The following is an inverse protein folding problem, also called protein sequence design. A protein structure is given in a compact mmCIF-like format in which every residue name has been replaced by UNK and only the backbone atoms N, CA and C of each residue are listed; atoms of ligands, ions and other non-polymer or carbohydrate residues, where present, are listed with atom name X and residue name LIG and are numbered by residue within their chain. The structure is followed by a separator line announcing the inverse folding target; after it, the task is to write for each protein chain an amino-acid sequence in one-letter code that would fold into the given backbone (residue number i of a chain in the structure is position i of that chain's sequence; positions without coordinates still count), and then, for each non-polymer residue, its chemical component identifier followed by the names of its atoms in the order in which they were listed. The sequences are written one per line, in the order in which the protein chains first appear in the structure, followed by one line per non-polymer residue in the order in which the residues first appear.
data_IF_547670635170
#
_entry.id   IF_547670635170
#
_cell.length_a   1.000
_cell.length_b   1.000
_cell.length_c   1.000
_cell.angle_alpha   90.00
_cell.angle_beta   90.00
_cell.angle_gamma   90.00
#
_symmetry.space_group_name_H-M   'P 1'
#
loop_
_entity.id
_entity.type
_entity.pdbx_description
1 polymer ?
#
# COMPACT_ATOMS: atom_id res chain seq x y z
N UNK A 1 15.27 -6.23 31.71
CA UNK A 1 15.90 -7.03 31.46
C UNK A 1 16.02 -6.84 29.62
N UNK A 2 15.40 -6.77 29.42
CA UNK A 2 15.62 -6.70 27.92
C UNK A 2 16.97 -5.61 27.37
N UNK A 3 17.34 -4.46 28.24
CA UNK A 3 18.38 -3.66 27.83
C UNK A 3 19.51 -4.07 27.97
N UNK A 4 19.74 -4.63 29.31
CA UNK A 4 21.22 -5.18 29.49
C UNK A 4 21.32 -6.13 28.78
N UNK A 5 20.21 -7.13 28.29
CA UNK A 5 20.83 -8.32 26.88
C UNK A 5 21.40 -7.41 25.92
N UNK A 6 21.07 -6.52 25.58
CA UNK A 6 21.03 -5.74 24.03
C UNK A 6 22.20 -4.89 24.18
N UNK A 7 22.97 -4.32 25.05
CA UNK A 7 23.98 -3.35 25.95
C UNK A 7 25.70 -4.60 25.34
N UNK A 8 25.35 -6.32 25.42
CA UNK A 8 26.05 -6.57 25.96
C UNK A 8 25.97 -7.65 24.45
N UNK A 9 25.14 -7.63 23.66
CA UNK A 9 25.32 -8.46 22.20
C UNK A 9 26.20 -7.19 21.84
N UNK A 10 26.05 -6.31 21.49
CA UNK A 10 26.64 -4.87 20.96
C UNK A 10 27.84 -4.96 21.29
N UNK A 11 28.27 -4.93 22.37
CA UNK A 11 29.50 -5.22 22.85
C UNK A 11 30.63 -6.10 22.25
N UNK A 12 30.11 -7.41 22.04
CA UNK A 12 30.70 -8.28 22.08
C UNK A 12 31.23 -8.42 20.51
N UNK A 13 30.27 -7.75 19.37
CA UNK A 13 30.34 -7.55 18.13
C UNK A 13 31.18 -6.41 17.62
N UNK A 14 31.66 -5.49 18.25
CA UNK A 14 32.43 -4.40 18.49
C UNK A 14 34.14 -4.85 18.22
N UNK A 15 33.88 -5.92 19.41
CA UNK A 15 35.31 -5.97 19.71
C UNK A 15 36.27 -6.54 18.31
N UNK A 16 35.56 -7.11 17.53
CA UNK A 16 36.02 -7.85 16.11
C UNK A 16 36.55 -6.13 15.06
N UNK A 17 37.75 -5.72 14.96
CA UNK A 17 38.28 -4.82 14.40
C UNK A 17 38.25 -3.57 13.21
N UNK A 18 37.47 -4.24 12.34
CA UNK A 18 36.98 -4.10 11.03
C UNK A 18 35.45 -3.49 11.36
N UNK A 19 34.76 -2.21 10.78
CA UNK A 19 33.48 -2.22 10.86
C UNK A 19 32.61 -0.58 10.83
N UNK A 20 31.62 -0.97 10.52
CA UNK A 20 30.92 0.25 11.70
C UNK A 20 30.32 -0.35 12.89
N UNK A 21 30.54 0.63 13.62
CA UNK A 21 30.21 0.78 15.16
C UNK A 21 28.54 1.24 15.15
N UNK A 22 27.81 0.42 16.10
CA UNK A 22 26.18 0.59 16.29
C UNK A 22 26.66 1.51 18.10
N UNK A 23 25.91 2.41 18.31
CA UNK A 23 25.70 2.74 19.44
C UNK A 23 24.12 3.03 19.87
N UNK A 24 23.66 2.68 21.17
CA UNK A 24 22.39 2.75 21.19
C UNK A 24 22.38 4.08 22.25
N UNK A 25 21.54 4.77 22.17
CA UNK A 25 21.30 6.11 22.66
C UNK A 25 21.13 6.41 24.09
N UNK A 26 20.52 4.64 25.18
CA UNK A 26 20.30 4.68 26.29
C UNK A 26 21.77 4.12 27.09
N UNK A 27 22.71 3.97 26.48
CA UNK A 27 24.25 3.32 26.63
C UNK A 27 25.70 4.70 26.24
N UNK A 28 24.64 5.44 25.49
CA UNK A 28 25.85 6.74 24.92
C UNK A 28 26.73 7.20 26.05
N UNK A 29 26.40 7.53 27.35
CA UNK A 29 27.63 7.62 28.50
C UNK A 29 28.67 6.82 28.57
N UNK A 30 28.26 5.35 28.57
CA UNK A 30 29.65 4.49 28.39
C UNK A 30 30.16 4.53 27.37
N UNK A 31 29.76 4.64 26.08
CA UNK A 31 30.89 5.08 25.30
C UNK A 31 31.68 5.98 24.23
N UNK A 32 31.47 7.10 24.96
CA UNK A 32 31.51 8.63 24.84
C UNK A 32 32.96 8.26 24.66
N UNK A 33 34.36 7.93 25.22
CA UNK A 33 35.89 7.98 24.94
C UNK A 33 36.00 7.28 23.61
N UNK A 34 35.06 6.30 23.28
CA UNK A 34 35.43 5.67 22.13
C UNK A 34 34.52 6.21 20.83
N UNK A 35 33.88 7.15 21.01
CA UNK A 35 32.84 7.56 19.76
C UNK A 35 33.97 8.96 19.41
N UNK A 36 34.89 9.52 19.99
CA UNK A 36 35.14 10.08 20.41
C UNK A 36 36.63 9.97 18.78
N UNK A 37 36.77 8.85 18.48
CA UNK A 37 37.65 8.36 17.17
C UNK A 37 36.87 8.60 16.19
N UNK A 38 37.25 10.04 15.62
CA UNK A 38 36.53 10.66 14.09
C UNK A 38 36.29 9.41 13.35
N UNK A 39 37.28 8.61 12.78
CA UNK A 39 37.73 8.14 11.42
C UNK A 39 36.70 6.32 11.39
N UNK A 40 36.42 6.14 12.37
CA UNK A 40 34.84 5.04 12.34
C UNK A 40 33.86 5.31 11.88
N UNK A 41 32.94 4.59 10.98
CA UNK A 41 31.51 5.36 10.83
C UNK A 41 30.97 4.60 11.58
N UNK A 42 29.64 5.19 12.34
CA UNK A 42 29.04 4.87 13.20
C UNK A 42 27.37 5.18 12.85
N UNK A 43 26.76 3.87 13.37
CA UNK A 43 25.29 4.34 13.63
C UNK A 43 24.39 4.37 15.33
N UNK A 44 24.32 5.51 15.04
CA UNK A 44 23.31 5.95 16.78
C UNK A 44 22.10 5.48 16.30
N UNK A 45 21.47 4.82 17.61
CA UNK A 45 20.31 4.45 17.33
C UNK A 45 19.41 5.32 18.67
N UNK A 46 18.43 6.38 18.37
CA UNK A 46 17.85 6.93 19.11
C UNK A 46 16.87 6.62 19.85
N UNK A 47 16.28 7.13 20.79
CA UNK A 47 14.98 7.53 20.78
C UNK A 47 14.54 8.78 20.87
N UNK A 48 13.07 9.37 20.62
CA UNK A 48 12.85 10.32 20.47
C UNK A 48 13.24 11.43 21.71
N UNK A 49 13.34 10.95 22.93
CA UNK A 49 13.97 11.44 24.17
C UNK A 49 15.82 11.64 23.94
N UNK A 50 16.54 10.88 23.21
CA UNK A 50 17.98 10.97 23.48
C UNK A 50 18.18 11.18 22.24
N UNK A 51 17.70 11.57 21.28
CA UNK A 51 18.13 11.90 19.69
C UNK A 51 18.99 13.09 19.81
N UNK A 52 18.89 14.15 20.73
CA UNK A 52 19.60 15.20 21.01
C UNK A 52 20.97 15.07 21.45
N UNK A 53 21.06 14.27 22.27
CA UNK A 53 22.57 13.39 22.71
C UNK A 53 22.89 13.10 21.87
N UNK A 54 22.65 12.36 21.03
CA UNK A 54 22.83 11.34 19.77
C UNK A 54 23.44 12.65 18.39
N UNK A 55 22.65 13.05 18.05
CA UNK A 55 23.03 14.18 17.29
C UNK A 55 24.65 15.10 17.83
N UNK A 56 24.36 15.48 18.86
CA UNK A 56 24.99 16.14 19.12
C UNK A 56 26.82 15.91 19.64
N UNK A 57 26.40 14.04 19.74
CA UNK A 57 28.16 13.19 20.12
C UNK A 57 28.14 12.87 18.51
N UNK A 58 27.24 12.64 17.70
CA UNK A 58 27.62 12.41 15.91
C UNK A 58 27.82 13.73 15.28
N UNK A 59 28.01 15.16 16.04
CA UNK A 59 28.75 16.51 15.09
C UNK A 59 27.85 16.80 14.10
N UNK A 60 26.74 16.99 14.53
CA UNK A 60 25.07 17.36 13.47
C UNK A 60 24.48 18.28 14.19
N UNK A 61 24.19 19.43 13.79
CA UNK A 61 23.18 20.51 14.11
C UNK A 61 22.47 20.29 13.12
N UNK A 62 20.97 20.15 14.02
CA UNK A 62 19.88 20.20 13.61
C UNK A 62 18.62 21.11 14.41
N UNK A 63 18.01 21.82 13.36
CA UNK A 63 17.47 23.20 14.34
C UNK A 63 16.02 23.06 14.67
N UNK A 64 15.55 21.92 13.80
CA UNK A 64 14.58 21.70 13.06
C UNK A 64 13.69 20.69 15.06
N UNK A 65 12.53 20.73 14.92
CA UNK A 65 11.97 19.71 16.37
C UNK A 65 11.94 17.94 15.35
N UNK A 66 12.36 17.48 16.74
CA UNK A 66 11.88 16.17 16.55
C UNK A 66 11.09 15.40 17.34
N UNK A 67 10.22 15.48 16.45
CA UNK A 67 8.83 14.84 17.13
C UNK A 67 8.07 13.74 15.34
N UNK A 68 8.54 12.51 16.23
CA UNK A 68 8.00 11.56 14.67
C UNK A 68 6.62 11.20 14.71
N UNK A 69 5.59 11.89 15.72
CA UNK A 69 3.85 11.92 15.44
C UNK A 69 3.53 12.97 14.48
N UNK A 70 5.34 13.87 13.87
CA UNK A 70 4.54 14.79 13.17
C UNK A 70 4.79 13.89 10.85
N UNK A 71 5.66 12.99 11.38
CA UNK A 71 6.03 12.13 10.05
C UNK A 71 4.97 11.72 9.73
N UNK A 72 4.59 12.25 8.34
CA UNK A 72 3.35 11.98 8.00
C UNK A 72 3.83 10.98 6.33
N UNK A 73 5.36 11.36 5.72
CA UNK A 73 5.52 10.50 4.62
C UNK A 73 6.90 10.49 4.66
N UNK A 74 7.27 9.85 3.64
CA UNK A 74 9.45 10.04 3.74
C UNK A 74 9.73 10.91 2.43
N UNK A 75 10.94 11.47 3.22
CA UNK A 75 11.13 12.46 2.75
C UNK A 75 12.80 13.21 2.84
N UNK A 76 13.37 13.64 2.76
CA UNK A 76 14.82 14.08 2.76
C UNK A 76 15.53 15.25 2.28
N UNK A 77 16.13 15.85 3.36
CA UNK A 77 16.23 17.47 3.08
C UNK A 77 17.59 17.64 3.62
N UNK A 78 18.17 18.24 2.33
CA UNK A 78 19.77 18.82 2.66
C UNK A 78 19.99 20.02 3.44
N UNK A 79 21.08 19.60 4.78
CA UNK A 79 20.94 21.13 5.66
C UNK A 79 23.11 21.00 5.41
N UNK A 80 23.27 21.95 6.24
CA UNK A 80 24.82 22.52 5.80
C UNK A 80 25.45 21.23 6.27
N UNK A 81 25.15 20.79 7.49
CA UNK A 81 26.12 19.96 8.42
C UNK A 81 25.68 18.42 8.12
N UNK A 82 24.28 17.84 7.90
CA UNK A 82 23.78 17.00 7.52
C UNK A 82 22.61 16.59 6.40
N UNK A 83 22.46 15.07 6.40
CA UNK A 83 21.30 15.02 5.20
C UNK A 83 20.00 14.56 6.31
N UNK A 84 19.17 15.22 6.93
CA UNK A 84 18.06 14.84 7.66
C UNK A 84 16.87 14.07 6.70
N UNK A 85 15.89 13.46 7.32
CA UNK A 85 15.07 12.63 6.47
C UNK A 85 14.06 11.81 7.30
N UNK A 86 12.89 11.42 6.41
CA UNK A 86 11.42 10.72 7.34
C UNK A 86 11.80 9.86 6.66
N UNK A 87 10.88 8.16 7.30
CA UNK A 87 10.28 7.34 7.13
C UNK A 87 9.38 7.26 7.71
N UNK A 88 8.08 6.84 6.94
CA UNK A 88 6.82 6.23 7.17
C UNK A 88 6.55 5.49 6.53
N UNK A 89 6.23 4.24 7.24
CA UNK A 89 6.57 3.01 6.71
C UNK A 89 5.23 2.07 6.30
N UNK A 90 4.70 1.46 5.75
CA UNK A 90 3.01 1.17 6.14
C UNK A 90 3.46 -0.15 6.39
N UNK A 91 2.93 -0.44 7.72
CA UNK A 91 2.85 -2.06 8.66
C UNK A 91 2.42 -3.26 7.59
N UNK A 92 2.59 -3.98 6.62
CA UNK A 92 2.59 -4.95 5.57
C UNK A 92 0.99 -5.94 5.95
N UNK A 93 0.61 -5.79 7.69
CA UNK A 93 -0.58 -6.55 7.49
C UNK A 93 -1.52 -5.48 8.04
N UNK A 94 -1.54 -4.16 8.06
CA UNK A 94 -2.90 -3.35 7.76
C UNK A 94 -2.06 -1.71 7.31
N UNK A 95 -1.93 -2.12 5.64
CA UNK A 95 -1.08 -1.06 5.12
C UNK A 95 -1.99 0.73 5.05
N UNK A 96 -3.38 0.84 5.69
CA UNK A 96 -3.89 1.89 5.81
C UNK A 96 -4.16 2.26 7.27
N UNK A 97 -3.67 1.71 8.68
CA UNK A 97 -3.65 1.72 9.83
C UNK A 97 -2.27 2.21 10.36
N UNK A 98 -1.58 2.58 11.03
CA UNK A 98 -0.70 3.25 11.68
C UNK A 98 0.40 2.71 10.97
N UNK A 99 1.33 3.06 10.54
CA UNK A 99 3.36 3.26 10.22
C UNK A 99 3.48 3.35 11.41
N UNK A 100 5.41 2.71 10.34
CA UNK A 100 6.34 3.03 11.69
C UNK A 100 7.01 4.10 11.24
N UNK A 101 7.83 5.00 12.03
CA UNK A 101 8.16 6.23 11.41
C UNK A 101 9.54 6.67 12.19
N UNK A 102 10.07 6.93 11.50
CA UNK A 102 11.62 6.86 12.00
C UNK A 102 11.73 8.55 11.10
N UNK A 103 12.91 9.04 11.95
CA UNK A 103 13.92 10.32 11.61
C UNK A 103 14.94 9.65 11.52
N UNK A 104 16.05 10.15 10.69
CA UNK A 104 17.12 9.69 10.39
C UNK A 104 18.11 11.04 10.11
N UNK A 105 19.42 10.87 10.01
CA UNK A 105 20.41 11.63 10.23
C UNK A 105 21.32 11.59 9.42
N UNK A 106 22.59 12.00 8.66
CA UNK A 106 23.25 11.48 7.83
C UNK A 106 24.58 12.53 7.58
N UNK A 107 25.74 12.32 8.59
CA UNK A 107 27.00 13.35 7.77
C UNK A 107 27.76 12.25 7.27
N UNK A 108 29.07 13.03 6.87
CA UNK A 108 30.05 12.31 6.27
C UNK A 108 30.34 10.81 6.93
N UNK A 109 30.19 10.99 8.69
CA UNK A 109 31.30 9.74 9.15
C UNK A 109 30.01 8.84 9.85
N UNK A 110 28.33 9.92 10.45
CA UNK A 110 27.85 8.98 11.32
C UNK A 110 26.62 9.25 10.52
N UNK A 111 26.14 8.00 11.35
CA UNK A 111 24.58 7.97 10.90
C UNK A 111 23.68 7.80 12.56
N UNK A 112 22.66 8.68 12.46
CA UNK A 112 22.07 9.04 13.42
C UNK A 112 20.21 8.41 12.87
N UNK A 113 19.65 7.57 13.77
CA UNK A 113 18.34 6.89 13.39
C UNK A 113 17.30 7.16 14.33
N UNK A 114 16.55 8.10 14.41
CA UNK A 114 15.28 7.75 15.97
C UNK A 114 14.39 7.00 15.54
N UNK A 115 13.89 6.10 16.34
CA UNK A 115 12.67 5.27 16.21
C UNK A 115 12.49 4.41 17.73
N UNK A 116 11.22 5.26 18.21
CA UNK A 116 10.32 4.51 19.21
C UNK A 116 9.90 3.28 19.63
N UNK A 117 9.78 2.70 18.17
CA UNK A 117 8.99 1.39 17.98
C UNK A 117 9.87 0.41 18.18
N UNK A 118 11.34 0.41 18.05
CA UNK A 118 12.45 -0.78 18.52
C UNK A 118 12.31 -1.02 16.94
N UNK A 119 11.45 -0.65 15.62
CA UNK A 119 11.23 -1.22 14.60
C UNK A 119 12.58 -1.18 13.53
N UNK A 120 13.67 0.06 13.90
CA UNK A 120 15.07 -0.44 13.61
C UNK A 120 16.07 -0.76 13.85
N UNK A 121 15.81 -1.05 15.09
CA UNK A 121 17.21 -2.01 15.94
C UNK A 121 16.37 -3.24 15.20
N UNK A 122 14.92 -3.60 15.10
CA UNK A 122 15.15 -5.05 14.18
C UNK A 122 15.36 -5.51 13.14
N UNK A 123 15.47 -4.44 12.74
CA UNK A 123 15.81 -4.71 11.29
C UNK A 123 17.42 -4.23 10.79
N UNK A 124 18.34 -3.62 11.36
CA UNK A 124 19.45 -3.59 11.74
C UNK A 124 20.23 -5.14 12.09
N UNK A 125 19.42 -5.84 13.49
CA UNK A 125 19.44 -6.85 13.58
C UNK A 125 19.62 -7.87 12.93
N UNK A 126 18.31 -7.69 11.58
CA UNK A 126 18.33 -8.43 10.42
C UNK A 126 19.08 -8.39 9.86
N UNK A 127 19.48 -7.67 9.63
CA UNK A 127 20.92 -7.02 8.09
C UNK A 127 22.08 -7.44 8.94
N UNK A 128 22.44 -7.46 9.87
CA UNK A 128 23.84 -7.96 10.83
C UNK A 128 23.78 -9.48 10.50
N UNK A 129 22.89 -10.36 10.64
CA UNK A 129 22.46 -11.81 10.34
C UNK A 129 22.95 -12.05 8.92
N UNK A 130 22.53 -11.37 8.01
CA UNK A 130 22.49 -11.79 6.47
C UNK A 130 24.14 -11.91 5.91
N UNK A 131 25.41 -11.65 7.23
CA UNK A 131 26.43 -12.17 6.92
C UNK A 131 27.31 -11.39 5.45
N UNK A 132 27.64 -10.11 5.50
CA UNK A 132 28.36 -9.87 4.55
C UNK A 132 30.02 -10.05 4.86
N UNK A 133 30.99 -10.58 4.30
CA UNK A 133 32.22 -10.98 4.68
C UNK A 133 33.39 -10.12 4.55
N UNK A 134 33.00 -8.89 3.68
CA UNK A 134 33.26 -7.62 3.41
C UNK A 134 32.89 -6.57 4.34
N UNK A 135 34.29 -5.42 5.26
CA UNK A 135 33.49 -4.41 6.04
C UNK A 135 32.40 -3.55 5.32
N UNK A 136 31.75 -3.76 6.31
CA UNK A 136 30.45 -2.44 6.08
C UNK A 136 30.42 -0.69 6.14
N UNK A 137 30.64 -0.61 4.54
CA UNK A 137 30.27 1.29 4.60
C UNK A 137 29.33 1.73 4.80
N UNK A 138 29.32 2.67 5.06
CA UNK A 138 27.92 3.55 5.32
C UNK A 138 26.94 3.74 4.26
N UNK A 139 27.52 3.68 3.05
CA UNK A 139 26.65 3.27 1.86
C UNK A 139 26.04 2.52 1.85
N UNK A 140 26.63 1.16 2.16
CA UNK A 140 26.14 -0.68 2.02
C UNK A 140 25.31 -0.43 3.17
N UNK A 141 25.36 0.17 4.38
CA UNK A 141 24.21 0.18 5.59
C UNK A 141 22.99 0.27 5.07
N UNK A 142 23.44 2.24 4.74
CA UNK A 142 22.14 2.82 4.18
C UNK A 142 21.19 2.28 2.81
N UNK A 143 21.85 1.44 2.04
CA UNK A 143 21.41 0.72 1.16
C UNK A 143 20.38 -0.49 1.50
N UNK A 144 21.28 -1.61 2.27
CA UNK A 144 20.66 -2.82 3.33
C UNK A 144 19.66 -2.46 3.88
N UNK A 145 19.54 -0.88 4.75
CA UNK A 145 18.55 -0.60 5.32
C UNK A 145 17.34 -0.18 4.35
N UNK A 146 17.31 0.38 3.84
CA UNK A 146 16.47 0.90 3.20
C UNK A 146 15.79 -0.33 2.04
N UNK A 147 16.47 -1.06 1.95
CA UNK A 147 15.99 -2.63 0.35
C UNK A 147 15.02 -2.94 1.26
N UNK A 148 15.67 -3.42 2.99
CA UNK A 148 14.76 -3.97 4.08
C UNK A 148 13.31 -4.15 4.04
N UNK A 149 12.97 -2.30 4.23
CA UNK A 149 11.88 -2.21 4.12
C UNK A 149 10.98 -2.41 2.96
N UNK A 150 11.22 -2.94 1.69
CA UNK A 150 10.82 -2.93 0.32
C UNK A 150 11.01 -4.47 0.04
N UNK A 151 11.55 -5.16 1.05
CA UNK A 151 11.75 -6.29 0.33
C UNK A 151 11.28 -7.78 0.30
N UNK A 152 9.49 -7.66 0.92
CA UNK A 152 8.77 -8.09 1.11
C UNK A 152 7.34 -7.93 -0.21
N UNK A 153 7.65 -6.71 -0.76
CA UNK A 153 6.98 -5.95 -0.87
C UNK A 153 6.53 -7.05 -2.56
N UNK A 154 7.05 -6.98 -3.42
CA UNK A 154 6.95 -7.95 -4.38
C UNK A 154 6.01 -8.40 -4.20
N UNK A 155 6.03 -9.61 -2.86
CA UNK A 155 5.27 -11.19 -2.67
C UNK A 155 4.50 -10.53 -2.34
N UNK A 156 3.76 -9.21 -1.41
CA UNK A 156 2.66 -8.35 -0.85
C UNK A 156 1.83 -8.20 -2.38
N UNK A 157 2.81 -7.37 -3.54
CA UNK A 157 2.03 -7.32 -4.26
C UNK A 157 1.18 -8.35 -5.35
N UNK A 158 2.24 -9.24 -5.31
CA UNK A 158 1.30 -10.92 -5.69
C UNK A 158 0.39 -11.42 -4.94
N UNK A 159 -0.11 -10.97 -3.87
CA UNK A 159 -1.19 -11.24 -3.03
C UNK A 159 -2.35 -10.23 -3.40
N UNK A 160 -2.10 -8.93 -3.97
CA UNK A 160 -3.18 -8.27 -4.42
C UNK A 160 -3.94 -8.54 -5.77
N UNK A 161 -2.96 -8.62 -6.56
CA UNK A 161 -2.80 -9.47 -7.91
C UNK A 161 -4.39 -11.15 -8.03
N UNK A 162 -3.88 -11.54 -7.08
CA UNK A 162 -4.59 -12.48 -6.83
C UNK A 162 -6.20 -12.58 -5.88
N UNK A 163 -6.23 -11.07 -5.01
CA UNK A 163 -7.49 -10.48 -4.87
C UNK A 163 -8.33 -10.58 -5.97
N UNK A 164 -7.67 -9.79 -6.45
CA UNK A 164 -8.28 -9.11 -7.87
C UNK A 164 -9.18 -10.07 -8.87
N UNK A 165 -7.94 -11.11 -9.14
CA UNK A 165 -8.21 -12.21 -10.10
C UNK A 165 -9.64 -13.00 -9.15
N UNK A 166 -9.77 -12.97 -8.26
CA UNK A 166 -10.97 -14.06 -7.64
C UNK A 166 -11.67 -13.27 -7.46
N UNK A 167 -12.13 -11.75 -7.37
CA UNK A 167 -12.91 -11.05 -7.80
C UNK A 167 -13.34 -10.96 -9.21
N UNK A 168 -12.65 -11.10 -9.64
CA UNK A 168 -13.17 -11.08 -11.39
C UNK A 168 -13.38 -12.01 -12.12
N UNK A 169 -13.38 -13.26 -11.50
CA UNK A 169 -13.65 -14.29 -11.72
C UNK A 169 -15.57 -14.56 -11.22
N UNK A 170 -15.36 -13.85 -9.76
CA UNK A 170 -16.98 -13.84 -9.19
C UNK A 170 -17.59 -12.98 -9.66
N UNK A 171 -17.20 -12.05 -10.32
CA UNK A 171 -18.36 -11.18 -11.23
C UNK A 171 -18.21 -11.87 -12.76
N UNK A 172 -17.54 -12.56 -13.43
CA UNK A 172 -17.97 -13.73 -14.78
C UNK A 172 -18.62 -14.24 -14.16
N UNK A 173 -18.84 -15.66 -13.06
CA UNK A 173 -19.72 -15.98 -12.37
C UNK A 173 -21.38 -15.60 -12.39
N UNK A 174 -21.18 -14.14 -12.72
CA UNK A 174 -22.38 -13.35 -11.60
C UNK A 174 -23.01 -13.43 -10.31
N UNK A 175 -21.77 -13.45 -9.59
CA UNK A 175 -21.67 -13.38 -7.60
C UNK A 175 -20.90 -11.98 -7.73
N UNK A 176 -22.29 -10.81 -7.83
CA UNK A 176 -21.68 -9.63 -8.07
C UNK A 176 -22.31 -8.89 -6.17
N UNK A 177 -23.08 -9.79 -5.81
CA UNK A 177 -22.83 -9.30 -3.86
C UNK A 177 -21.81 -9.23 -3.64
N UNK A 178 -21.62 -7.61 -2.71
CA UNK A 178 -20.31 -7.83 -1.78
C UNK A 178 -19.28 -6.85 -2.46
N UNK A 179 -19.34 -7.51 -4.25
CA UNK A 179 -18.00 -6.39 -4.64
C UNK A 179 -17.43 -5.16 -4.58
N UNK A 180 -18.34 -4.75 -4.24
CA UNK A 180 -18.09 -2.62 -4.17
C UNK A 180 -17.00 -3.08 -2.46
N UNK A 181 -17.67 -3.82 -1.71
CA UNK A 181 -16.89 -3.43 -0.47
C UNK A 181 -15.82 -4.65 -0.66
N UNK A 182 -15.23 -5.42 -0.99
CA UNK A 182 -14.03 -5.83 -1.27
C UNK A 182 -12.90 -5.70 -2.37
N UNK A 183 -13.52 -4.76 -3.26
CA UNK A 183 -12.62 -4.18 -4.44
C UNK A 183 -12.49 -2.88 -3.86
N UNK A 184 -13.08 -2.03 -2.98
CA UNK A 184 -12.34 -0.17 -2.03
C UNK A 184 -11.12 -0.57 -1.77
N UNK A 185 -11.14 -1.17 -0.49
CA UNK A 185 -9.86 -1.64 0.43
C UNK A 185 -8.80 -1.83 -0.31
N UNK A 186 -8.68 -2.98 -1.30
CA UNK A 186 -7.87 -3.16 -2.06
C UNK A 186 -6.79 -1.70 -2.95
N UNK A 187 -8.19 -1.08 -3.82
CA UNK A 187 -7.46 0.07 -4.40
C UNK A 187 -7.01 0.78 -3.54
N UNK A 188 -7.72 1.25 -2.13
CA UNK A 188 -7.17 2.21 -1.02
C UNK A 188 -5.59 1.87 -1.12
N UNK A 189 -5.57 0.35 -0.44
CA UNK A 189 -4.46 -0.13 -0.05
C UNK A 189 -3.04 -0.11 -1.15
N UNK A 190 -3.04 -0.26 -2.43
CA UNK A 190 -2.63 -0.11 -3.28
C UNK A 190 -2.38 1.50 -3.83
N UNK A 191 -3.19 2.00 -3.18
CA UNK A 191 -2.44 3.77 -3.73
C UNK A 191 -1.84 4.25 -2.47
N UNK A 192 -2.12 3.52 -1.52
CA UNK A 192 -0.86 3.92 -0.24
C UNK A 192 0.56 3.63 -0.78
N UNK A 193 0.42 2.12 -1.35
CA UNK A 193 1.82 1.47 -1.35
C UNK A 193 2.68 2.42 -2.46
N UNK A 194 1.58 2.52 -3.65
CA UNK A 194 2.46 3.41 -5.12
C UNK A 194 2.47 4.49 -4.63
N UNK A 195 2.06 5.26 -3.34
CA UNK A 195 2.49 6.86 -3.21
C UNK A 195 3.69 6.42 -2.64
N UNK A 196 4.13 5.50 -1.07
CA UNK A 196 5.01 5.02 -0.48
C UNK A 196 6.68 4.72 -1.56
N UNK A 197 5.86 3.87 -2.70
CA UNK A 197 7.07 3.52 -3.90
C UNK A 197 7.32 4.80 -3.95
N UNK A 198 6.32 5.60 -4.07
CA UNK A 198 7.21 6.68 -5.62
C UNK A 198 7.84 7.47 -4.58
N UNK A 199 8.26 7.81 -3.23
CA UNK A 199 8.64 8.49 -2.00
C UNK A 199 10.09 8.20 -2.23
N UNK A 200 9.84 6.22 -1.76
CA UNK A 200 11.67 5.52 -1.36
C UNK A 200 12.23 5.85 -2.84
N UNK A 201 11.28 6.06 -3.95
CA UNK A 201 12.00 5.88 -5.38
C UNK A 201 12.88 7.84 -5.23
N UNK A 202 12.31 8.89 -4.85
CA UNK A 202 12.52 10.16 -4.76
C UNK A 202 13.82 10.31 -4.09
N UNK A 203 13.83 9.43 -2.40
CA UNK A 203 14.74 9.56 -1.31
C UNK A 203 16.00 8.81 -2.06
N UNK A 204 15.83 8.14 -2.83
CA UNK A 204 17.12 6.85 -3.71
C UNK A 204 17.74 8.11 -4.52
N UNK A 205 17.03 9.03 -5.17
CA UNK A 205 17.58 9.39 -6.66
C UNK A 205 18.58 10.68 -5.62
N UNK A 206 17.72 11.15 -4.60
CA UNK A 206 18.86 12.24 -3.84
C UNK A 206 19.98 11.73 -2.85
N UNK A 207 19.73 10.55 -2.85
CA UNK A 207 20.90 10.03 -2.19
C UNK A 207 21.98 9.73 -3.32
N UNK A 208 21.68 9.37 -4.49
CA UNK A 208 23.07 9.68 -5.60
C UNK A 208 22.96 10.24 -6.09
N UNK A 209 22.07 11.14 -6.33
CA UNK A 209 22.71 12.93 -6.39
C UNK A 209 23.63 13.43 -5.61
N UNK A 210 24.15 13.00 -4.31
CA UNK A 210 24.90 13.38 -3.23
C UNK A 210 25.55 14.89 -3.37
N UNK A 211 24.69 15.76 -3.23
CA UNK A 211 24.78 17.34 -3.21
C UNK A 211 25.68 17.71 -2.13
N UNK A 212 25.62 17.22 -1.20
CA UNK A 212 26.61 17.35 -0.08
C UNK A 212 28.08 16.90 0.18
N UNK A 213 28.34 15.84 -0.72
CA UNK A 213 29.33 15.18 -1.34
C UNK A 213 29.67 14.22 0.05
N UNK A 214 28.70 13.92 1.06
CA UNK A 214 28.98 12.78 2.04
C UNK A 214 29.46 11.53 1.73
N UNK A 215 28.85 10.50 0.76
CA UNK A 215 29.22 9.91 0.00
C UNK A 215 30.16 9.51 -0.82
N UNK A 216 31.14 8.49 -0.48
CA UNK A 216 32.20 8.35 -1.55
C UNK A 216 31.30 7.94 -3.00
N UNK A 217 31.92 8.62 -4.02
CA UNK A 217 31.64 8.61 -5.19
C UNK A 217 31.29 7.34 -5.90
N UNK A 218 32.24 6.57 -5.65
CA UNK A 218 32.33 5.06 -6.12
C UNK A 218 31.51 4.27 -5.64
N UNK A 219 30.74 4.39 -4.59
CA UNK A 219 29.36 3.74 -4.47
C UNK A 219 28.01 4.27 -4.13
N UNK A 220 28.17 5.38 -4.49
CA UNK A 220 26.47 6.21 -4.71
C UNK A 220 25.58 5.30 -5.35
N UNK A 221 26.36 4.47 -6.50
CA UNK A 221 25.32 3.62 -7.65
C UNK A 221 24.40 2.42 -6.61
N UNK A 222 25.06 2.42 -5.31
CA UNK A 222 23.85 1.26 -4.46
C UNK A 222 22.59 2.13 -4.57
N UNK A 223 22.51 3.41 -4.12
CA UNK A 223 21.32 4.24 -4.35
C UNK A 223 20.27 4.22 -5.41
N UNK A 224 21.21 4.57 -6.40
CA UNK A 224 20.26 3.72 -7.72
C UNK A 224 19.95 2.78 -7.81
N UNK A 225 19.97 1.60 -7.57
CA UNK A 225 19.30 0.45 -7.06
C UNK A 225 18.29 0.70 -6.42
N UNK A 226 18.10 1.58 -5.11
CA UNK A 226 16.89 1.34 -4.48
C UNK A 226 15.91 2.20 -5.03
N UNK A 227 16.17 3.04 -6.18
CA UNK A 227 15.21 3.99 -7.37
C UNK A 227 14.95 2.96 -8.03
N UNK A 228 15.77 2.33 -8.39
CA UNK A 228 15.38 1.11 -9.48
C UNK A 228 14.13 0.47 -8.90
N UNK A 229 14.36 -0.45 -8.04
CA UNK A 229 13.64 -0.92 -7.19
C UNK A 229 12.07 -0.53 -7.00
N UNK A 230 12.35 0.28 -6.32
CA UNK A 230 11.05 1.37 -5.91
C UNK A 230 10.19 1.72 -7.00
N UNK A 231 10.85 1.78 -8.08
CA UNK A 231 9.97 2.05 -9.17
C UNK A 231 9.44 0.77 -10.12
N UNK A 232 10.40 -0.05 -10.52
CA UNK A 232 9.56 -1.05 -10.33
C UNK A 232 8.05 -1.66 -9.27
N UNK A 233 8.20 -1.51 -8.30
CA UNK A 233 7.14 -1.63 -7.16
C UNK A 233 6.12 -0.31 -7.62
N UNK A 234 6.26 0.39 -7.82
CA UNK A 234 5.38 1.60 -7.87
C UNK A 234 4.52 1.24 -9.24
N UNK A 235 5.33 0.93 -10.28
CA UNK A 235 4.87 0.81 -11.59
C UNK A 235 3.86 -1.14 -11.07
N UNK A 236 4.43 -1.70 -10.82
CA UNK A 236 3.55 -3.00 -10.85
C UNK A 236 2.32 -2.59 -9.81
N UNK A 237 2.55 -1.98 -9.06
CA UNK A 237 1.33 -1.17 -7.88
C UNK A 237 0.00 -0.41 -9.22
N UNK A 238 0.65 0.21 -9.93
CA UNK A 238 -0.07 1.05 -10.96
C UNK A 238 -0.69 0.34 -11.85
N UNK A 239 -0.18 -1.14 -12.29
CA UNK A 239 -0.66 -1.99 -13.35
C UNK A 239 -2.05 -2.87 -12.18
N UNK A 240 -1.79 -2.95 -11.19
CA UNK A 240 -2.81 -3.71 -10.28
C UNK A 240 -4.01 -2.67 -10.14
N UNK A 241 -3.62 -1.26 -9.74
CA UNK A 241 -4.53 -0.37 -9.75
C UNK A 241 -5.62 -0.53 -10.98
N UNK A 242 -5.01 -0.11 -12.18
CA UNK A 242 -5.84 -0.30 -13.54
C UNK A 242 -6.21 -1.41 -13.84
N UNK A 243 -5.30 -2.67 -13.49
CA UNK A 243 -6.20 -4.13 -13.36
C UNK A 243 -7.87 -3.98 -12.50
N UNK A 244 -7.72 -3.76 -10.97
CA UNK A 244 -8.81 -3.33 -10.00
C UNK A 244 -9.93 -2.09 -10.31
N UNK A 245 -9.45 -1.53 -11.69
CA UNK A 245 -10.12 -0.72 -12.44
C UNK A 245 -11.08 -1.49 -13.49
N UNK A 246 -10.21 -2.47 -14.22
CA UNK A 246 -11.05 -2.90 -15.21
C UNK A 246 -11.56 -3.99 -14.89
N UNK A 247 -12.08 -4.84 -13.98
CA UNK A 247 -12.67 -5.79 -13.13
C UNK A 247 -14.02 -5.06 -12.51
N UNK A 248 -14.10 -3.68 -11.94
CA UNK A 248 -14.46 -2.61 -11.61
C UNK A 248 -15.50 -2.28 -12.78
N UNK A 249 -15.01 -1.99 -13.70
CA UNK A 249 -16.05 -1.84 -15.15
C UNK A 249 -17.01 -2.80 -15.71
N UNK A 250 -16.04 -4.34 -15.69
CA UNK A 250 -16.70 -5.30 -16.04
C UNK A 250 -17.81 -5.75 -15.14
N UNK A 251 -17.76 -5.44 -13.65
CA UNK A 251 -18.79 -5.84 -12.93
C UNK A 251 -20.17 -4.63 -12.59
N UNK A 252 -19.74 -3.41 -13.28
CA UNK A 252 -20.43 -2.65 -13.89
C UNK A 252 -21.39 -3.15 -15.03
N UNK A 253 -20.60 -3.56 -16.27
CA UNK A 253 -21.24 -3.73 -17.39
C UNK A 253 -22.39 -5.25 -16.98
N UNK A 254 -22.11 -6.10 -16.06
CA UNK A 254 -22.63 -6.53 -15.47
C UNK A 254 -24.33 -6.74 -14.89
N UNK A 255 -23.68 -5.97 -14.02
CA UNK A 255 -24.83 -5.06 -13.11
C UNK A 255 -26.24 -4.75 -14.20
N UNK A 256 -25.38 -4.07 -15.59
CA UNK A 256 -26.39 -3.28 -16.41
C UNK A 256 -26.94 -4.51 -17.01
N UNK A 257 -26.43 -5.47 -17.41
CA UNK A 257 -26.90 -7.04 -18.22
C UNK A 257 -28.22 -7.34 -17.72
N UNK A 258 -27.95 -7.52 -16.30
CA UNK A 258 -28.93 -7.64 -15.38
C UNK A 258 -29.79 -7.09 -15.31
N UNK A 259 -30.06 -5.52 -14.86
CA UNK A 259 -30.93 -4.95 -15.58
C UNK A 259 -31.74 -4.42 -16.71
N UNK A 260 -31.05 -4.97 -17.72
CA UNK A 260 -31.44 -4.85 -18.90
C UNK A 260 -32.29 -6.01 -18.76
N UNK A 261 -31.75 -7.27 -18.62
CA UNK A 261 -32.67 -8.51 -18.99
C UNK A 261 -34.02 -8.27 -17.77
N UNK A 262 -34.12 -7.59 -16.67
CA UNK A 262 -35.16 -7.23 -15.61
C UNK A 262 -36.21 -6.85 -16.41
N UNK A 263 -35.47 -5.56 -17.20
CA UNK A 263 -36.39 -4.76 -18.00
C UNK A 263 -36.98 -5.80 -18.60
N UNK A 264 -36.61 -6.37 -19.89
CA UNK A 264 -37.11 -6.90 -21.04
C UNK A 264 -37.94 -8.14 -20.27
N UNK A 265 -37.70 -8.57 -18.95
CA UNK A 265 -38.65 -9.94 -18.92
C UNK A 265 -40.16 -8.92 -18.39
N UNK A 266 -39.90 -7.63 -17.51
CA UNK A 266 -40.95 -6.94 -16.87
C UNK A 266 -41.31 -6.46 -17.96
N UNK A 267 -41.03 -5.89 -19.43
CA UNK A 267 -42.00 -5.10 -21.00
C UNK A 267 -42.46 -6.25 -21.13
N UNK A 268 -42.16 -7.98 -21.39
CA UNK A 268 -42.91 -9.06 -21.87
C UNK A 268 -44.05 -9.12 -20.84
N UNK A 269 -44.08 -9.09 -19.82
CA UNK A 269 -45.07 -9.42 -18.77
C UNK A 269 -46.05 -8.21 -19.11
N UNK A 270 -45.69 -7.14 -18.66
CA UNK A 270 -46.68 -5.79 -18.95
C UNK A 270 -47.25 -5.85 -20.78
N UNK A 271 -46.78 -6.24 -21.43
CA UNK A 271 -47.27 -6.51 -22.58
C UNK A 271 -48.36 -7.68 -22.78
N UNK A 272 -48.36 -8.65 -22.41
CA UNK A 272 -49.05 -9.69 -22.19
C UNK A 272 -50.09 -9.68 -21.37
N UNK A 273 -49.86 -8.67 -19.96
CA UNK A 273 -50.95 -8.51 -18.91
C UNK A 273 -51.90 -7.11 -19.66
N UNK A 274 -51.16 -5.98 -20.37
CA UNK A 274 -52.26 -4.61 -20.47
C UNK A 274 -53.55 -5.06 -21.23
N UNK A 275 -53.03 -5.88 -22.73
CA UNK A 275 -54.37 -6.17 -23.48
C UNK A 275 -55.35 -6.89 -22.39
N UNK A 276 -55.41 -7.47 -22.14
CA UNK A 276 -55.97 -8.52 -20.90
C UNK A 276 -56.42 -7.89 -19.86
N UNK A 277 -55.73 -6.72 -19.34
CA UNK A 277 -56.62 -5.82 -17.95
C UNK A 277 -57.43 -5.25 -19.02
N UNK A 278 -57.35 -4.89 -19.84
CA UNK A 278 -57.80 -4.25 -20.86
C UNK A 278 -59.83 -4.26 -21.63
N UNK A 279 -59.13 -5.81 -21.81
CA UNK A 279 -60.02 -6.84 -21.63
C UNK A 279 -61.33 -6.85 -20.56
N UNK A 280 -60.67 -7.22 -19.48
CA UNK A 280 -61.25 -7.58 -18.28
C UNK A 280 -61.98 -6.13 -17.87
N UNK A 281 -61.27 -5.01 -17.97
CA UNK A 281 -61.71 -3.93 -17.11
C UNK A 281 -63.01 -3.10 -18.21
N UNK A 282 -62.99 -4.22 -19.71
CA UNK A 282 -63.95 -3.75 -20.53
C UNK A 282 -65.57 -4.21 -20.10
N UNK A 283 -65.03 -5.50 -20.07
CA UNK A 283 -66.12 -6.83 -19.63
C UNK A 283 -66.60 -6.76 -17.88
N UNK A 284 -65.62 -6.11 -17.15
CA UNK A 284 -66.40 -5.64 -16.03
C UNK A 284 -66.75 -4.26 -15.48
N UNK A 285 -67.54 -3.35 -17.04
CA UNK A 285 -67.85 -2.30 -16.47
C UNK A 285 -69.61 -3.07 -16.27
N UNK A 286 -69.90 -2.04 -15.60
CA UNK A 286 -71.66 -2.15 -15.36
C UNK A 286 -72.34 -1.69 -16.40
N UNK A 287 -72.27 -1.66 -17.84
CA UNK A 287 -73.60 -1.61 -18.84
C UNK A 287 -74.90 -2.48 -18.56
N UNK A 288 -75.93 -1.85 -19.00
CA UNK A 288 -76.95 -2.76 -18.87
C UNK A 288 -77.00 -3.04 -20.49
N UNK A 289 -76.61 -3.05 -21.09
CA UNK A 289 -76.59 -3.72 -22.11
C UNK A 289 -75.32 -3.86 -22.93
N UNK A 290 -75.16 -4.55 -22.94
CA UNK A 290 -73.46 -5.50 -23.67
C UNK A 290 -74.19 -6.97 -24.51
N UNK A 291 -74.47 -6.59 -26.13
CA UNK A 291 -74.84 -7.82 -26.72
C UNK A 291 -73.76 -8.79 -26.87
N UNK A 292 -72.43 -8.54 -26.72
CA UNK A 292 -71.87 -9.56 -26.87
C UNK A 292 -71.63 -10.40 -25.73
N UNK A 293 -72.42 -10.22 -24.41
CA UNK A 293 -72.33 -11.39 -23.63
C UNK A 293 -73.66 -12.43 -23.67
N UNK A 294 -74.01 -12.04 -24.63
CA UNK A 294 -75.16 -12.97 -25.07
C UNK A 294 -74.95 -14.04 -26.38
N UNK A 295 -73.94 -14.03 -26.63
CA UNK A 295 -73.29 -14.66 -28.19
C UNK A 295 -71.98 -15.39 -27.38
N UNK A 296 -72.23 -16.50 -26.31
CA UNK A 296 -71.15 -16.70 -25.52
C UNK A 296 -69.60 -17.68 -26.63
N UNK A 297 -68.89 -17.41 -25.75
CA UNK A 297 -67.40 -17.67 -26.37
C UNK A 297 -66.60 -16.91 -27.51
N UNK A 298 -66.74 -15.76 -28.36
CA UNK A 298 -66.13 -15.06 -29.49
C UNK A 298 -64.69 -14.66 -28.61
N UNK A 299 -65.19 -14.13 -27.46
CA UNK A 299 -64.65 -13.19 -26.77
C UNK A 299 -62.88 -13.79 -26.16
N UNK A 300 -63.31 -15.34 -25.51
CA UNK A 300 -62.11 -16.14 -24.67
C UNK A 300 -61.34 -16.56 -26.03
N UNK A 301 -61.99 -17.05 -27.28
CA UNK A 301 -61.09 -17.39 -28.64
C UNK A 301 -60.45 -16.46 -29.32
N UNK A 302 -60.75 -14.91 -29.05
CA UNK A 302 -59.95 -14.08 -29.54
C UNK A 302 -58.60 -13.66 -29.07
N UNK A 303 -58.81 -13.96 -27.54
CA UNK A 303 -58.16 -14.19 -26.29
C UNK A 303 -57.07 -15.08 -26.57
N UNK A 304 -57.28 -15.93 -26.69
CA UNK A 304 -56.20 -17.05 -26.22
C UNK A 304 -55.71 -17.14 -28.18
N UNK A 305 -56.25 -16.32 -29.56
CA UNK A 305 -55.28 -16.51 -30.58
C UNK A 305 -54.80 -15.09 -30.54
N UNK A 306 -54.78 -14.31 -30.08
CA UNK A 306 -54.20 -13.06 -29.57
C UNK A 306 -52.73 -13.32 -28.45
N UNK A 307 -53.00 -13.81 -27.74
CA UNK A 307 -51.86 -14.39 -26.86
C UNK A 307 -50.75 -15.43 -27.15
N UNK A 308 -51.22 -16.66 -27.79
CA UNK A 308 -50.37 -17.63 -27.76
C UNK A 308 -49.58 -17.32 -29.34
N UNK A 309 -49.15 -15.92 -30.16
CA UNK A 309 -48.38 -16.11 -30.79
C UNK A 309 -47.26 -14.66 -30.14
N UNK A 310 -47.56 -14.42 -29.62
CA UNK A 310 -46.88 -13.49 -28.74
C UNK A 310 -45.49 -14.26 -27.63
N UNK A 311 -46.11 -15.18 -27.01
CA UNK A 311 -45.87 -16.43 -26.24
C UNK A 311 -44.69 -17.33 -27.10
N UNK A 312 -44.94 -17.71 -28.34
CA UNK A 312 -44.40 -18.22 -29.16
C UNK A 312 -42.80 -17.56 -29.78
N UNK A 313 -42.61 -16.13 -29.94
CA UNK A 313 -41.72 -15.39 -30.15
C UNK A 313 -40.57 -14.82 -29.18
N UNK A 314 -40.84 -15.44 -28.12
CA UNK A 314 -40.24 -15.10 -27.21
C UNK A 314 -39.51 -16.62 -26.72
#
# INVERSE_FOLDING_TARGET
EMSRGLGDVYKRQNEDGEGMRYVLGETLQEYQEEIMEKDRPSVFLATSQTARDCLEQAGMQYEGEINLKDVGFCKMETQQECLAGSLCIPKLLDILGERYKILFFINRHHIVIVDDDEFSYRLIRRIKRKKTRQGESKEKFIYNFMLEFISRDLELLGHYEKRIMDLEEGVMDGKIQGFQNAIMPIRRELLTLRSYYDEIMDMGKQLEENENGFFAKKQVKYFGVISDRADRLMSKASQLLEYAQQVRDAYKAQVDAQQNNNMQFLTVISTIFFPLTLITSWYGMNFHNMPELKHGYPGAVSYTHLTLPTILLV
#
